data_IF_695695570100
#
_entry.id   IF_695695570100
#
_cell.length_a   1.000
_cell.length_b   1.000
_cell.length_c   1.000
_cell.angle_alpha   90.00
_cell.angle_beta   90.00
_cell.angle_gamma   90.00
#
_symmetry.space_group_name_H-M   'P 1'
#
loop_
_entity.id
_entity.type
_entity.pdbx_description
1 polymer ?
#
# COMPACT_ATOMS: atom_id res chain seq x y z
N UNK A 1 -19.82 0.16 -14.89
CA UNK A 1 -19.85 -0.96 -14.64
C UNK A 1 -19.07 -1.73 -15.11
N UNK A 2 -17.55 -2.63 -14.61
CA UNK A 2 -16.54 -3.46 -14.70
C UNK A 2 -17.49 -4.54 -13.64
N UNK A 3 -17.78 -5.97 -14.71
CA UNK A 3 -18.10 -6.99 -13.96
C UNK A 3 -17.60 -7.17 -12.79
N UNK A 4 -17.87 -7.39 -11.92
CA UNK A 4 -17.36 -8.73 -10.56
C UNK A 4 -16.37 -9.36 -10.88
N UNK A 5 -16.88 -10.00 -12.51
CA UNK A 5 -16.84 -11.65 -13.11
C UNK A 5 -15.37 -11.10 -13.52
N UNK A 6 -15.29 -9.74 -14.31
CA UNK A 6 -13.74 -9.11 -15.16
C UNK A 6 -12.80 -9.04 -14.02
N UNK A 7 -12.88 -8.51 -12.72
CA UNK A 7 -12.14 -8.22 -11.89
C UNK A 7 -11.44 -9.71 -10.98
N UNK A 8 -12.62 -10.61 -10.86
CA UNK A 8 -11.96 -11.44 -10.62
C UNK A 8 -11.09 -12.52 -11.36
N UNK A 9 -11.47 -12.57 -12.72
CA UNK A 9 -10.50 -12.80 -13.18
C UNK A 9 -9.22 -12.27 -13.67
N UNK A 10 -9.38 -11.03 -13.66
CA UNK A 10 -8.00 -10.14 -13.37
C UNK A 10 -7.14 -10.20 -12.71
N UNK A 11 -7.60 -10.43 -11.09
CA UNK A 11 -6.99 -11.08 -10.20
C UNK A 11 -6.30 -12.58 -10.13
N UNK A 12 -7.47 -13.52 -11.14
CA UNK A 12 -6.97 -14.85 -10.94
C UNK A 12 -5.40 -14.66 -12.32
N UNK A 13 -5.48 -13.80 -13.30
CA UNK A 13 -4.59 -13.81 -14.46
C UNK A 13 -3.58 -12.97 -14.10
N UNK A 14 -2.77 -12.18 -12.91
CA UNK A 14 -2.06 -11.58 -12.16
C UNK A 14 -1.85 -12.28 -10.99
N UNK A 15 -2.47 -12.79 -9.92
CA UNK A 15 -1.51 -14.45 -9.66
C UNK A 15 -0.98 -15.01 -10.21
N UNK A 16 -1.37 -15.97 -11.73
CA UNK A 16 -0.96 -17.10 -12.52
C UNK A 16 0.20 -15.96 -12.97
N UNK A 17 0.56 -14.87 -13.16
CA UNK A 17 1.36 -14.50 -14.02
C UNK A 17 2.33 -13.99 -12.86
N UNK A 18 1.87 -13.81 -11.72
CA UNK A 18 3.35 -13.97 -10.89
C UNK A 18 4.07 -14.83 -10.15
N UNK A 19 3.29 -16.53 -10.32
CA UNK A 19 3.77 -17.77 -9.87
C UNK A 19 4.48 -18.42 -11.25
N UNK A 20 4.51 -17.54 -12.39
CA UNK A 20 5.17 -17.52 -13.75
C UNK A 20 6.15 -16.74 -13.76
N UNK A 21 6.60 -15.92 -12.65
CA UNK A 21 7.92 -14.73 -12.83
C UNK A 21 8.69 -15.47 -11.88
N UNK A 22 10.17 -15.40 -12.64
CA UNK A 22 11.07 -15.48 -11.12
C UNK A 22 11.10 -14.65 -10.51
N UNK A 23 11.51 -14.35 -8.98
CA UNK A 23 11.15 -13.15 -7.80
C UNK A 23 12.09 -12.59 -8.27
N UNK A 24 13.10 -12.25 -9.26
CA UNK A 24 14.32 -11.59 -9.18
C UNK A 24 14.05 -10.60 -10.44
N UNK A 25 12.86 -10.38 -10.56
CA UNK A 25 12.76 -8.78 -11.89
C UNK A 25 11.93 -7.90 -11.47
N UNK A 26 12.44 -6.64 -11.68
CA UNK A 26 11.58 -5.50 -11.76
C UNK A 26 9.83 -5.87 -12.26
N UNK A 27 9.92 -6.63 -12.90
CA UNK A 27 8.35 -7.52 -13.79
C UNK A 27 7.85 -7.81 -12.47
N UNK A 28 8.17 -8.70 -11.21
CA UNK A 28 7.16 -9.09 -10.25
C UNK A 28 6.78 -7.95 -9.37
N UNK A 29 7.41 -6.50 -9.29
CA UNK A 29 7.31 -5.76 -8.54
C UNK A 29 5.70 -4.96 -9.26
N UNK A 30 5.90 -5.03 -10.42
CA UNK A 30 4.97 -4.08 -11.20
C UNK A 30 3.30 -5.16 -11.27
N UNK A 31 3.66 -6.80 -11.14
CA UNK A 31 2.41 -7.07 -11.52
C UNK A 31 2.27 -7.79 -9.92
N UNK A 32 2.93 -7.23 -9.21
CA UNK A 32 2.20 -7.45 -7.62
C UNK A 32 1.94 -5.97 -7.32
N UNK A 33 1.87 -4.80 -7.86
CA UNK A 33 1.27 -3.60 -7.81
C UNK A 33 0.17 -3.43 -8.64
N UNK A 34 -0.21 -4.07 -9.52
CA UNK A 34 -1.51 -4.57 -10.62
C UNK A 34 -2.27 -5.37 -10.11
N UNK A 35 -1.78 -6.77 -8.98
CA UNK A 35 -2.49 -7.24 -8.45
C UNK A 35 -3.55 -7.00 -7.22
N UNK A 36 -2.51 -6.04 -6.61
CA UNK A 36 -3.16 -4.83 -5.68
C UNK A 36 -4.41 -4.18 -5.40
N UNK A 37 -3.74 -3.30 -7.05
CA UNK A 37 -5.22 -2.83 -7.33
C UNK A 37 -6.41 -3.38 -8.01
N UNK A 38 -6.08 -4.31 -8.43
CA UNK A 38 -7.69 -5.32 -8.78
C UNK A 38 -8.27 -5.61 -7.25
N UNK A 39 -7.33 -6.02 -6.18
CA UNK A 39 -8.05 -6.33 -4.98
C UNK A 39 -8.65 -5.10 -4.44
N UNK A 40 -8.03 -4.22 -4.87
CA UNK A 40 -9.06 -2.55 -4.02
C UNK A 40 -10.27 -2.20 -4.66
N UNK A 41 -9.89 -2.51 -5.84
CA UNK A 41 -11.25 -2.49 -6.80
C UNK A 41 -12.43 -3.34 -6.54
N UNK A 42 -11.86 -4.90 -6.48
CA UNK A 42 -12.55 -5.31 -5.90
C UNK A 42 -13.00 -5.48 -4.48
N UNK A 43 -12.10 -4.88 -3.50
CA UNK A 43 -13.48 -4.75 -2.35
C UNK A 43 -14.04 -3.17 -2.59
N UNK A 44 -13.76 -2.92 -3.13
CA UNK A 44 -14.56 -1.42 -3.21
C UNK A 44 -16.26 -1.75 -3.68
N UNK A 45 -15.66 -2.95 -4.95
CA UNK A 45 -17.55 -3.46 -5.71
C UNK A 45 -18.24 -4.27 -4.73
N UNK A 46 -17.24 -5.08 -4.15
CA UNK A 46 -17.82 -6.48 -3.21
C UNK A 46 -17.83 -5.90 -1.74
N UNK A 47 -17.06 -5.10 -1.04
CA UNK A 47 -16.87 -5.08 -0.17
C UNK A 47 -16.51 -6.36 0.98
N UNK A 48 -15.58 -6.70 0.26
CA UNK A 48 -14.85 -8.48 0.79
C UNK A 48 -13.90 -8.28 1.65
N UNK A 49 -13.57 -8.45 2.68
CA UNK A 49 -13.03 -8.09 3.70
C UNK A 49 -11.23 -8.91 3.24
N UNK A 50 -11.66 -10.22 2.60
CA UNK A 50 -10.67 -11.01 2.18
C UNK A 50 -9.66 -10.16 1.18
N UNK A 51 -10.22 -9.62 0.10
CA UNK A 51 -9.67 -8.57 -0.80
C UNK A 51 -8.55 -7.94 -0.52
N UNK A 52 -9.30 -6.75 0.98
CA UNK A 52 -8.90 -6.10 1.42
C UNK A 52 -7.48 -6.60 2.38
N UNK A 53 -7.75 -7.99 3.10
CA UNK A 53 -6.51 -8.88 3.71
C UNK A 53 -5.60 -8.91 3.12
N UNK A 54 -5.98 -9.25 1.76
CA UNK A 54 -4.65 -10.09 0.53
C UNK A 54 -3.70 -8.83 0.08
N UNK A 55 -4.67 -7.37 0.10
CA UNK A 55 -4.12 -6.37 -0.55
C UNK A 55 -2.90 -5.74 0.38
N UNK A 56 -3.33 -6.23 1.73
CA UNK A 56 -2.42 -5.48 3.07
C UNK A 56 -0.92 -6.68 3.16
N UNK A 57 -1.71 -7.76 2.97
CA UNK A 57 -0.30 -8.87 3.03
C UNK A 57 0.71 -8.47 2.28
N UNK A 58 0.29 -7.88 0.35
CA UNK A 58 1.21 -7.79 -0.70
C UNK A 58 1.78 -5.92 -0.53
N UNK A 59 1.07 -5.34 0.19
CA UNK A 59 1.63 -4.24 0.57
C UNK A 59 2.74 -4.42 1.63
N UNK A 60 2.69 -4.89 2.42
CA UNK A 60 3.80 -5.71 3.18
C UNK A 60 4.90 -5.94 2.89
N UNK A 61 4.91 -7.36 1.86
CA UNK A 61 5.83 -7.70 1.10
C UNK A 61 6.51 -6.85 0.21
N UNK A 62 5.69 -6.08 -0.62
CA UNK A 62 6.67 -4.99 -1.40
C UNK A 62 7.32 -3.69 -0.23
N UNK A 63 6.99 -3.40 1.00
CA UNK A 63 8.19 -2.86 2.03
C UNK A 63 9.01 -3.12 2.79
N UNK A 64 9.09 -4.79 2.62
CA UNK A 64 10.06 -5.84 2.79
C UNK A 64 11.23 -5.30 1.92
N UNK A 65 10.50 -5.52 0.66
CA UNK A 65 11.82 -5.85 -0.23
C UNK A 65 13.20 -4.59 -0.42
N UNK A 66 14.05 -4.73 -0.43
CA UNK A 66 15.22 -3.53 -0.71
C UNK A 66 14.92 -2.71 -1.86
N UNK A 67 14.31 -1.81 -1.74
CA UNK A 67 13.82 -0.61 -2.75
C UNK A 67 14.46 -0.04 -3.46
N UNK A 68 15.71 -0.07 -4.81
CA UNK A 68 16.29 1.06 -4.97
C UNK A 68 15.86 2.60 -5.61
N UNK A 69 14.11 2.13 -4.99
CA UNK A 69 13.66 3.91 -5.65
C UNK A 69 12.79 4.24 -4.89
N UNK A 70 12.81 5.50 -3.80
CA UNK A 70 11.78 6.44 -2.86
C UNK A 70 10.65 6.38 -3.27
N UNK A 71 10.97 6.09 -4.42
CA UNK A 71 8.86 6.52 -5.28
C UNK A 71 7.91 5.14 -4.82
N UNK A 72 8.42 3.91 -5.00
CA UNK A 72 7.79 2.82 -4.56
C UNK A 72 7.52 2.67 -3.53
N UNK A 73 8.27 3.22 -2.32
CA UNK A 73 8.30 3.29 -0.74
C UNK A 73 7.65 3.85 -0.48
N UNK A 74 7.08 5.26 -0.70
CA UNK A 74 6.10 6.33 -0.89
C UNK A 74 4.54 5.51 -0.78
N UNK A 75 4.62 5.38 -2.02
CA UNK A 75 3.07 4.54 -2.78
C UNK A 75 2.79 3.50 -1.86
N UNK A 76 3.94 2.31 -1.44
CA UNK A 76 2.91 1.60 -0.75
C UNK A 76 3.25 1.65 0.80
N UNK A 77 3.80 2.82 1.08
CA UNK A 77 3.13 3.30 2.67
C UNK A 77 2.00 4.36 2.36
N UNK A 78 1.99 4.66 1.47
CA UNK A 78 0.54 5.60 1.35
C UNK A 78 -0.62 4.57 1.40
N UNK A 79 -0.30 3.49 0.23
CA UNK A 79 -1.12 2.24 0.47
C UNK A 79 -1.64 1.82 1.62
N UNK A 80 -0.83 1.09 1.80
CA UNK A 80 -1.13 0.76 3.53
C UNK A 80 -1.47 1.18 4.21
N UNK A 81 -1.03 2.76 4.75
CA UNK A 81 -1.80 3.49 5.77
C UNK A 81 -3.28 3.55 5.35
N UNK A 82 -3.64 3.88 3.96
CA UNK A 82 -5.02 4.04 3.86
C UNK A 82 -5.95 2.44 4.07
N UNK A 83 -5.63 1.54 3.66
CA UNK A 83 -6.26 0.28 3.72
C UNK A 83 -6.45 -0.38 5.59
N UNK A 84 -4.79 0.04 5.96
CA UNK A 84 -5.02 -0.19 7.56
C UNK A 84 -5.85 0.74 8.08
N UNK A 85 -6.26 1.53 7.84
CA UNK A 85 -7.68 3.10 8.42
C UNK A 85 -8.71 2.18 8.47
N UNK A 86 -8.83 1.83 6.32
CA UNK A 86 -10.06 1.23 6.46
C UNK A 86 -10.18 -0.03 7.10
N UNK A 87 -9.44 -1.47 7.42
CA UNK A 87 -9.60 -2.30 8.12
C UNK A 87 -9.96 -2.09 9.69
N UNK A 88 -9.19 -1.09 10.27
CA UNK A 88 -9.35 -0.60 11.83
C UNK A 88 -11.05 0.23 11.62
N UNK A 89 -11.42 0.82 10.63
CA UNK A 89 -12.96 0.64 10.75
C UNK A 89 -13.70 -0.49 10.51
N UNK A 90 -13.55 -0.89 9.08
CA UNK A 90 -14.30 -2.08 9.21
C UNK A 90 -14.52 -3.12 10.48
N UNK A 91 -13.22 -3.40 11.21
CA UNK A 91 -13.19 -4.36 11.98
C UNK A 91 -13.27 -4.29 13.18
N UNK A 92 -12.55 -2.88 14.10
CA UNK A 92 -12.71 -2.67 15.49
C UNK A 92 -12.77 -1.53 15.30
N UNK A 93 -13.73 -0.68 16.38
CA UNK A 93 -13.89 0.19 17.66
C UNK A 93 -13.21 1.50 17.02
N UNK A 94 -13.49 2.85 17.55
CA UNK A 94 -12.85 3.89 16.94
C UNK A 94 -11.99 4.71 18.01
N UNK A 95 -11.51 3.77 18.88
CA UNK A 95 -10.47 3.82 20.44
C UNK A 95 -8.89 4.26 19.08
N UNK A 96 -8.87 3.09 18.16
CA UNK A 96 -8.01 2.69 17.01
C UNK A 96 -7.05 3.77 16.14
N UNK A 97 -8.22 4.92 15.86
CA UNK A 97 -8.03 5.62 14.92
C UNK A 97 -7.27 6.64 15.57
N UNK A 98 -6.81 7.42 16.85
CA UNK A 98 -5.88 7.96 17.41
C UNK A 98 -4.66 7.30 16.70
N UNK A 99 -3.89 6.88 17.47
CA UNK A 99 -3.28 6.71 17.02
C UNK A 99 -2.11 6.43 15.60
N UNK A 100 -3.31 6.44 14.62
CA UNK A 100 -2.98 6.65 13.07
C UNK A 100 -2.64 8.21 12.59
N UNK A 101 -3.62 9.21 12.92
CA UNK A 101 -3.61 10.72 13.68
C UNK A 101 -2.24 10.92 13.80
N UNK A 102 -1.84 10.52 14.74
CA UNK A 102 -0.43 10.79 15.71
C UNK A 102 0.49 10.34 14.76
N UNK A 103 0.92 9.50 14.11
CA UNK A 103 1.66 8.96 13.25
C UNK A 103 1.72 9.61 11.78
N UNK A 104 0.27 10.35 11.46
CA UNK A 104 0.66 11.13 10.00
C UNK A 104 1.20 12.80 10.46
N UNK A 105 0.75 12.98 11.82
CA UNK A 105 1.27 14.16 12.42
C UNK A 105 3.02 13.83 12.60
N UNK A 106 3.30 12.96 12.55
CA UNK A 106 5.28 12.53 13.10
C UNK A 106 5.88 12.73 11.66
N UNK A 107 5.23 11.99 10.96
CA UNK A 107 5.71 12.43 9.22
C UNK A 107 6.00 13.71 8.76
N UNK A 108 4.91 14.34 8.78
CA UNK A 108 5.32 16.05 8.66
C UNK A 108 5.94 17.00 9.52
N UNK A 109 6.15 16.42 10.59
CA UNK A 109 6.73 17.37 11.50
C UNK A 109 8.33 16.68 11.22
N UNK A 110 8.96 15.82 10.71
CA UNK A 110 10.36 15.89 10.63
C UNK A 110 10.75 16.30 9.26
N UNK A 111 9.66 17.19 8.43
CA UNK A 111 10.06 17.41 7.25
C UNK A 111 9.90 19.30 6.93
N UNK A 112 10.05 19.83 8.51
CA UNK A 112 10.04 20.82 9.06
C UNK A 112 11.77 21.40 9.72
N UNK A 113 12.18 20.40 9.80
CA UNK A 113 13.42 20.77 10.78
C UNK A 113 14.57 21.26 10.17
N UNK A 114 14.90 20.38 8.49
CA UNK A 114 16.40 20.61 8.15
C UNK A 114 16.68 22.20 7.38
N UNK A 115 15.91 23.01 7.50
CA UNK A 115 16.10 24.76 6.80
C UNK A 115 16.25 26.01 7.66
N UNK A 116 17.17 25.74 8.82
CA UNK A 116 17.73 26.74 9.34
C UNK A 116 18.62 26.23 10.14
N UNK A 117 19.91 26.52 9.47
CA UNK A 117 21.66 26.44 9.79
C UNK A 117 22.34 26.27 8.85
N UNK A 118 22.83 27.41 8.08
CA UNK A 118 23.99 27.82 7.46
C UNK A 118 24.12 29.04 7.04
N UNK A 119 24.83 30.47 7.44
CA UNK A 119 26.23 30.40 8.20
C UNK A 119 26.58 31.96 8.64
N UNK A 120 26.31 32.14 9.72
CA UNK A 120 27.20 33.40 10.32
C UNK A 120 28.82 33.38 10.21
N UNK A 121 29.58 34.71 10.22
CA UNK A 121 30.57 35.56 9.88
C UNK A 121 31.31 35.19 8.69
N UNK A 122 31.79 36.54 8.13
CA UNK A 122 32.73 38.00 9.14
C UNK A 122 32.41 38.92 8.28
#
# INVERSE_FOLDING_TARGET
>A
MTAVADIEEAIYLHREAISLCSTSHLAHSELVECLIKDLELHFTETQSGQSLDEAIMLYQQLADLPADKAKKHSWVLEGLSKKLQHFFALHNNPQDLKEVDEMDDSLTRDQDSTVTSAKAGV
#
